data_IF_453990064678
#
_entry.id   IF_453990064678
#
_cell.length_a   1.000
_cell.length_b   1.000
_cell.length_c   1.000
_cell.angle_alpha   90.00
_cell.angle_beta   90.00
_cell.angle_gamma   90.00
#
_symmetry.space_group_name_H-M   'P 1'
#
loop_
_entity.id
_entity.type
_entity.pdbx_description
1 polymer ?
#
# COMPACT_ATOMS: atom_id res chain seq x y z
N UNK A 1 -7.01 18.49 -28.32
CA UNK A 1 -8.32 17.66 -28.04
C UNK A 1 -8.13 16.06 -28.25
N UNK A 2 -7.41 15.48 -29.80
CA UNK A 2 -7.13 14.14 -30.15
C UNK A 2 -6.30 13.60 -29.69
N UNK A 3 -4.99 13.97 -28.92
CA UNK A 3 -4.08 13.84 -28.23
C UNK A 3 -4.29 13.21 -27.21
N UNK A 4 -5.05 14.08 -26.16
CA UNK A 4 -5.38 14.32 -24.97
C UNK A 4 -6.26 12.92 -24.71
N UNK A 5 -7.24 12.75 -25.93
CA UNK A 5 -8.34 11.58 -25.52
C UNK A 5 -7.41 10.26 -25.94
N UNK A 6 -6.35 10.22 -27.32
CA UNK A 6 -6.03 9.18 -27.39
C UNK A 6 -4.38 8.94 -26.03
N UNK A 7 -4.58 9.78 -25.53
CA UNK A 7 -3.51 9.42 -23.79
C UNK A 7 -4.58 8.84 -23.00
N UNK A 8 -5.70 9.31 -22.68
CA UNK A 8 -6.36 9.11 -21.72
C UNK A 8 -7.27 7.56 -21.84
N UNK A 9 -7.39 7.46 -23.28
CA UNK A 9 -7.33 5.96 -23.78
C UNK A 9 -6.63 4.60 -23.68
N UNK A 10 -5.52 5.47 -23.57
CA UNK A 10 -4.06 4.41 -23.43
C UNK A 10 -3.42 4.43 -22.12
N UNK A 11 -4.34 5.57 -20.72
CA UNK A 11 -3.86 4.82 -19.81
C UNK A 11 -5.28 4.24 -19.31
N UNK A 12 -6.57 4.18 -19.43
CA UNK A 12 -7.64 3.63 -18.75
C UNK A 12 -7.33 1.96 -19.64
N UNK A 13 -6.68 1.67 -20.87
CA UNK A 13 -6.39 0.42 -20.66
C UNK A 13 -5.44 -0.27 -20.36
N UNK A 14 -4.54 0.40 -19.57
CA UNK A 14 -3.00 0.34 -19.00
C UNK A 14 -3.66 -0.35 -17.35
N UNK A 15 -4.43 0.87 -17.01
CA UNK A 15 -5.15 0.32 -15.52
C UNK A 15 -6.07 -0.33 -15.56
N UNK A 16 -6.98 -0.88 -16.72
CA UNK A 16 -7.88 -2.14 -16.66
C UNK A 16 -7.03 -3.54 -16.73
N UNK A 17 -6.10 -3.51 -17.36
CA UNK A 17 -5.39 -5.09 -17.67
C UNK A 17 -4.70 -5.02 -16.18
N UNK A 18 -4.13 -3.98 -15.48
CA UNK A 18 -3.70 -3.95 -14.29
C UNK A 18 -4.54 -4.59 -13.02
N UNK A 19 -5.80 -3.94 -13.19
CA UNK A 19 -7.16 -4.02 -12.53
C UNK A 19 -7.46 -5.53 -12.72
N UNK A 20 -7.51 -6.31 -14.15
CA UNK A 20 -7.82 -7.65 -13.77
C UNK A 20 -6.83 -8.56 -13.20
N UNK A 21 -5.91 -8.26 -13.57
CA UNK A 21 -4.47 -8.80 -13.14
C UNK A 21 -4.17 -9.17 -11.77
N UNK A 22 -5.32 -8.17 -11.14
CA UNK A 22 -4.73 -7.82 -9.74
C UNK A 22 -5.95 -8.63 -9.02
N UNK A 23 -6.85 -9.42 -10.07
CA UNK A 23 -8.11 -9.89 -9.22
C UNK A 23 -9.56 -9.19 -8.96
N UNK A 24 -9.55 -7.74 -9.20
CA UNK A 24 -10.56 -7.24 -9.65
C UNK A 24 -11.65 -6.85 -10.60
N UNK A 25 -12.39 -7.43 -11.41
CA UNK A 25 -12.87 -7.55 -12.77
C UNK A 25 -13.89 -5.67 -12.43
N UNK A 26 -14.73 -5.85 -11.57
CA UNK A 26 -15.26 -4.63 -11.61
C UNK A 26 -14.46 -3.37 -11.90
N UNK A 27 -13.74 -3.25 -11.28
CA UNK A 27 -12.35 -2.09 -11.58
C UNK A 27 -12.22 -2.03 -12.93
N UNK A 28 -11.81 -3.18 -13.31
CA UNK A 28 -11.19 -3.64 -14.82
C UNK A 28 -12.32 -3.45 -15.37
N UNK A 29 -13.14 -3.30 -15.98
CA UNK A 29 -14.59 -3.43 -16.41
C UNK A 29 -14.65 -1.40 -16.52
N UNK A 30 -14.76 -1.29 -15.17
CA UNK A 30 -15.05 0.36 -15.43
C UNK A 30 -14.18 1.03 -15.73
N UNK A 31 -13.07 1.08 -16.28
CA UNK A 31 -11.55 1.80 -17.04
C UNK A 31 -11.83 1.27 -18.82
N UNK A 32 -12.06 0.05 -19.01
CA UNK A 32 -12.75 -0.22 -20.19
C UNK A 32 -14.20 1.04 -20.44
N UNK A 33 -15.59 1.13 -19.56
CA UNK A 33 -15.91 2.08 -20.03
C UNK A 33 -15.98 3.21 -20.33
N UNK A 34 -14.94 3.88 -19.07
CA UNK A 34 -14.26 5.02 -19.39
C UNK A 34 -13.54 5.15 -21.21
N UNK A 35 -12.91 4.21 -21.36
CA UNK A 35 -11.68 4.18 -22.27
C UNK A 35 -12.61 4.06 -23.69
N UNK A 36 -13.94 4.00 -23.64
CA UNK A 36 -15.07 3.76 -24.43
C UNK A 36 -15.66 4.72 -24.39
N UNK A 37 -16.05 5.21 -23.45
CA UNK A 37 -17.32 6.98 -23.45
C UNK A 37 -16.84 7.92 -24.74
N UNK A 38 -15.98 8.45 -24.72
CA UNK A 38 -15.21 9.55 -26.00
C UNK A 38 -15.72 9.25 -27.67
N UNK A 39 -15.71 7.60 -27.52
CA UNK A 39 -15.63 6.73 -28.96
C UNK A 39 -17.07 6.94 -29.19
N UNK A 40 -18.08 6.16 -27.82
CA UNK A 40 -19.22 6.66 -27.89
C UNK A 40 -20.43 7.42 -28.52
N UNK A 41 -19.54 8.63 -27.81
CA UNK A 41 -19.88 9.92 -27.85
C UNK A 41 -20.02 10.36 -29.14
N UNK A 42 -19.05 10.30 -29.70
CA UNK A 42 -18.39 10.87 -31.03
C UNK A 42 -19.30 10.25 -32.31
N UNK A 43 -19.40 8.78 -31.95
CA UNK A 43 -20.52 8.24 -32.49
C UNK A 43 -21.86 8.54 -32.54
N UNK A 44 -22.08 8.79 -31.23
CA UNK A 44 -23.53 9.24 -31.10
C UNK A 44 -23.94 10.43 -31.69
N UNK A 45 -22.95 11.77 -31.61
CA UNK A 45 -22.75 12.84 -32.24
C UNK A 45 -23.05 12.62 -33.81
N UNK A 46 -21.84 12.29 -34.39
CA UNK A 46 -21.93 11.57 -35.80
C UNK A 46 -23.65 11.41 -36.40
N UNK A 47 -24.17 10.24 -35.63
CA UNK A 47 -25.26 9.51 -35.81
C UNK A 47 -26.45 10.79 -35.89
N UNK A 48 -26.23 11.48 -35.00
CA UNK A 48 -27.37 12.77 -34.70
C UNK A 48 -27.46 13.80 -35.70
N UNK A 49 -25.86 13.95 -35.75
CA UNK A 49 -25.56 15.43 -36.85
C UNK A 49 -26.38 14.92 -38.55
N UNK A 50 -26.17 13.52 -39.04
CA UNK A 50 -27.14 12.69 -40.35
C UNK A 50 -28.38 13.02 -40.13
N UNK A 51 -28.64 12.47 -38.95
CA UNK A 51 -30.28 12.62 -38.66
C UNK A 51 -30.76 13.95 -38.45
N UNK A 52 -30.15 15.12 -37.96
CA UNK A 52 -30.45 16.26 -38.54
C UNK A 52 -30.51 17.09 -39.22
N UNK A 53 -30.08 16.82 -40.64
CA UNK A 53 -29.29 17.05 -42.32
C UNK A 53 -30.76 17.39 -42.27
N UNK A 54 -32.13 16.93 -42.21
CA UNK A 54 -33.62 17.50 -42.28
C UNK A 54 -34.61 18.37 -41.81
N UNK A 55 -34.00 18.43 -40.30
CA UNK A 55 -34.99 19.12 -39.63
C UNK A 55 -35.07 20.53 -39.51
N UNK A 56 -35.67 21.77 -39.69
CA UNK A 56 -35.79 23.08 -39.63
C UNK A 56 -35.93 23.02 -37.93
N UNK A 57 -34.77 23.77 -37.15
CA UNK A 57 -34.72 24.03 -35.88
C UNK A 57 -36.01 24.78 -35.38
N UNK A 58 -36.70 24.01 -34.66
CA UNK A 58 -37.53 24.38 -33.95
C UNK A 58 -37.44 24.81 -32.54
N UNK A 59 -37.98 25.78 -31.68
CA UNK A 59 -37.09 26.61 -30.64
C UNK A 59 -37.49 25.64 -29.54
N UNK A 60 -35.92 25.47 -28.67
CA UNK A 60 -36.16 24.85 -27.48
C UNK A 60 -36.52 25.72 -26.45
N UNK A 61 -37.31 25.51 -25.56
CA UNK A 61 -38.25 26.28 -24.33
C UNK A 61 -37.31 26.09 -23.31
N UNK A 62 -37.05 27.59 -23.33
CA UNK A 62 -36.00 27.84 -21.82
C UNK A 62 -35.98 26.79 -20.72
N UNK A 63 -36.76 26.09 -20.21
CA UNK A 63 -37.33 25.36 -19.09
C UNK A 63 -35.85 24.12 -19.03
N UNK A 64 -35.97 23.72 -20.66
CA UNK A 64 -34.79 22.44 -21.34
C UNK A 64 -33.34 23.06 -20.75
N UNK A 65 -33.24 23.87 -20.98
CA UNK A 65 -31.72 24.61 -20.74
C UNK A 65 -31.30 24.20 -19.34
N UNK A 66 -31.59 24.63 -18.52
CA UNK A 66 -31.25 24.28 -16.57
C UNK A 66 -30.52 22.50 -16.76
N UNK A 67 -31.52 21.98 -17.06
CA UNK A 67 -31.79 20.43 -16.80
C UNK A 67 -30.89 19.49 -17.97
N UNK A 68 -30.12 20.38 -19.09
CA UNK A 68 -29.20 20.10 -20.06
C UNK A 68 -27.83 20.28 -19.48
N UNK A 69 -27.49 21.35 -18.50
CA UNK A 69 -26.47 21.31 -17.50
C UNK A 69 -25.87 20.77 -16.51
N UNK A 70 -27.05 20.31 -16.14
CA UNK A 70 -27.04 19.32 -14.67
C UNK A 70 -26.44 17.99 -15.12
N UNK A 71 -27.01 17.39 -16.60
CA UNK A 71 -26.71 16.04 -16.57
C UNK A 71 -25.55 15.89 -16.79
N UNK A 72 -24.39 17.10 -18.03
CA UNK A 72 -22.88 16.57 -18.04
C UNK A 72 -22.18 16.92 -16.43
N UNK A 73 -22.33 17.70 -15.69
CA UNK A 73 -21.75 18.07 -14.10
C UNK A 73 -22.11 16.55 -13.26
N UNK A 74 -23.16 16.17 -13.60
CA UNK A 74 -23.60 15.04 -12.78
C UNK A 74 -22.38 13.76 -13.41
N UNK A 75 -22.37 13.57 -14.74
CA UNK A 75 -21.43 12.73 -15.68
C UNK A 75 -20.09 13.17 -15.32
N UNK A 76 -19.72 14.18 -15.21
CA UNK A 76 -18.08 14.50 -14.95
C UNK A 76 -17.81 14.01 -13.89
N UNK A 77 -18.75 14.64 -12.48
CA UNK A 77 -18.29 14.04 -11.09
C UNK A 77 -18.65 12.75 -10.78
N UNK A 78 -19.01 11.47 -11.30
CA UNK A 78 -19.24 10.37 -11.25
C UNK A 78 -18.33 9.81 -11.90
N UNK A 79 -17.82 10.77 -13.09
CA UNK A 79 -16.52 9.73 -13.56
C UNK A 79 -14.90 10.25 -13.05
N UNK A 80 -15.31 11.74 -12.18
CA UNK A 80 -13.95 11.67 -11.50
C UNK A 80 -13.91 11.26 -10.19
N UNK A 81 -15.32 10.56 -9.65
CA UNK A 81 -14.77 9.66 -8.38
C UNK A 81 -14.82 8.38 -8.95
N UNK A 82 -15.40 7.50 -9.99
CA UNK A 82 -15.04 6.42 -9.87
C UNK A 82 -13.54 6.04 -10.31
N UNK A 83 -12.97 7.05 -11.70
CA UNK A 83 -11.39 7.13 -11.72
C UNK A 83 -10.22 7.11 -10.44
N UNK A 84 -11.20 8.17 -9.53
CA UNK A 84 -10.48 8.42 -8.63
C UNK A 84 -10.46 7.00 -8.00
N UNK A 85 -11.46 6.52 -7.52
CA UNK A 85 -11.69 4.93 -6.53
C UNK A 85 -10.77 3.89 -7.17
N UNK A 86 -11.26 3.96 -8.74
CA UNK A 86 -9.80 2.96 -9.94
C UNK A 86 -8.62 3.00 -9.16
N UNK A 87 -8.18 4.26 -9.53
CA UNK A 87 -6.50 4.54 -8.99
C UNK A 87 -6.46 4.54 -7.63
N UNK A 88 -7.06 4.59 -6.57
CA UNK A 88 -6.96 4.27 -5.17
C UNK A 88 -6.78 2.80 -5.19
N UNK A 89 -8.07 2.06 -5.80
CA UNK A 89 -7.55 0.72 -5.50
C UNK A 89 -6.52 -0.22 -6.27
N UNK A 90 -5.98 0.68 -7.71
CA UNK A 90 -4.66 -0.09 -8.02
C UNK A 90 -3.16 0.02 -7.34
N UNK A 91 -3.55 1.54 -6.59
CA UNK A 91 -2.73 2.15 -5.86
C UNK A 91 -2.26 1.71 -4.33
N UNK A 92 -3.22 1.40 -3.68
CA UNK A 92 -3.58 1.11 -2.29
C UNK A 92 -3.71 0.01 -1.85
N UNK A 93 -4.65 -0.91 -2.79
CA UNK A 93 -4.94 -1.83 -2.17
C UNK A 93 -3.95 -3.33 -2.32
N UNK A 94 -3.93 -4.05 -1.42
CA UNK A 94 -2.84 -5.04 -1.27
C UNK A 94 -3.62 -6.09 -2.67
N UNK A 95 -2.16 -6.24 -2.77
CA UNK A 95 -2.16 -7.46 -4.41
C UNK A 95 -1.37 -8.94 -4.12
N UNK A 96 -2.29 -9.60 -4.47
CA UNK A 96 -1.63 -11.15 -4.36
C UNK A 96 -0.04 -11.17 -4.73
N UNK A 97 1.22 -11.95 -4.25
CA UNK A 97 2.22 -12.33 -4.43
C UNK A 97 1.87 -13.22 -5.31
N UNK A 98 2.42 -13.38 -6.14
CA UNK A 98 2.45 -14.67 -7.36
C UNK A 98 4.42 -15.18 -7.17
N UNK A 99 4.69 -15.28 -6.60
CA UNK A 99 6.37 -15.62 -6.67
C UNK A 99 6.03 -16.87 -5.12
N UNK A 100 7.03 -18.01 -5.44
CA UNK A 100 7.24 -18.55 -4.34
C UNK A 100 8.00 -18.38 -2.88
N UNK A 101 6.90 -18.35 -1.91
CA UNK A 101 7.16 -18.63 -0.98
C UNK A 101 8.64 -19.53 -0.29
N UNK A 102 9.75 -18.54 -0.85
CA UNK A 102 10.95 -19.71 -0.37
C UNK A 102 12.01 -19.09 1.10
N UNK A 103 11.71 -18.01 1.07
CA UNK A 103 12.23 -17.53 2.60
C UNK A 103 11.48 -16.70 3.23
N UNK A 104 11.48 -16.40 4.83
CA UNK A 104 10.72 -15.29 5.61
C UNK A 104 11.19 -13.96 4.93
N UNK A 105 12.44 -13.56 4.19
CA UNK A 105 12.27 -12.05 3.82
C UNK A 105 11.58 -12.09 2.50
N UNK A 106 11.10 -13.01 1.83
CA UNK A 106 9.87 -12.67 0.88
C UNK A 106 8.53 -11.95 1.44
N UNK A 107 8.39 -11.95 2.66
CA UNK A 107 7.16 -11.39 3.70
C UNK A 107 7.17 -9.52 3.48
N UNK A 108 8.44 -9.43 3.09
CA UNK A 108 9.00 -7.88 3.38
C UNK A 108 8.61 -7.13 2.47
N UNK A 109 7.95 -7.51 1.65
CA UNK A 109 6.41 -7.11 0.05
C UNK A 109 5.58 -6.61 0.71
N UNK A 110 5.25 -6.95 1.98
CA UNK A 110 3.56 -7.36 3.09
C UNK A 110 3.65 -5.65 3.34
N UNK A 111 5.01 -5.37 3.99
CA UNK A 111 4.90 -4.03 4.65
C UNK A 111 5.71 -2.83 3.86
N UNK A 112 5.22 -2.62 2.42
CA UNK A 112 5.16 -1.76 1.18
C UNK A 112 6.13 -1.69 0.60
N UNK A 113 7.02 -2.16 0.34
CA UNK A 113 8.10 -1.82 -0.71
C UNK A 113 7.82 -1.44 -2.02
N UNK A 114 6.53 -1.01 -2.40
CA UNK A 114 6.43 -0.60 -3.53
C UNK A 114 4.74 0.06 -3.53
N UNK A 115 4.49 0.27 -4.97
CA UNK A 115 3.53 1.03 -4.87
C UNK A 115 2.33 0.45 -4.31
N UNK A 116 1.59 -0.70 -3.82
CA UNK A 116 0.70 -1.60 -2.97
C UNK A 116 1.71 -2.41 -2.40
N UNK A 117 0.75 -2.58 -0.66
CA UNK A 117 1.51 -3.79 0.09
C UNK A 117 0.58 -5.14 -0.59
N UNK A 118 1.69 -6.57 -0.37
CA UNK A 118 1.78 -7.55 -0.62
C UNK A 118 1.38 -8.76 0.27
N UNK A 119 -0.08 -9.29 -0.54
CA UNK A 119 -0.14 -10.55 0.61
C UNK A 119 0.44 -11.87 -0.01
N UNK A 120 0.33 -13.14 0.67
CA UNK A 120 0.43 -14.57 0.09
C UNK A 120 0.65 -15.19 0.63
N UNK A 121 -0.68 -15.64 -0.83
CA UNK A 121 -2.44 -16.72 -1.12
C UNK A 121 -1.15 -18.10 -0.35
N UNK A 122 0.02 -18.51 -0.42
CA UNK A 122 0.95 -19.56 -0.49
C UNK A 122 0.60 -19.78 1.32
N UNK A 123 1.30 -18.70 2.46
CA UNK A 123 1.18 -18.77 3.74
C UNK A 123 -0.11 -19.02 4.03
N UNK A 124 -0.30 -19.85 5.26
CA UNK A 124 -0.80 -20.65 6.47
C UNK A 124 -2.41 -19.30 6.80
N UNK A 125 -3.39 -20.20 6.75
CA UNK A 125 -4.44 -19.21 7.45
C UNK A 125 -4.48 -18.99 8.88
N UNK A 126 -4.75 -18.11 9.26
CA UNK A 126 -4.63 -17.41 10.35
C UNK A 126 -5.91 -18.18 11.08
N UNK A 127 -5.94 -19.32 11.76
CA UNK A 127 -7.19 -19.95 12.37
C UNK A 127 -6.67 -20.75 13.30
N UNK A 128 -7.97 -21.34 14.61
CA UNK A 128 -7.37 -22.19 15.67
C UNK A 128 -6.62 -21.53 16.67
N UNK A 129 -6.50 -22.10 18.02
CA UNK A 129 -5.48 -21.38 18.86
C UNK A 129 -4.25 -21.26 18.23
N UNK A 130 -3.36 -20.24 19.00
CA UNK A 130 -2.16 -20.21 18.05
C UNK A 130 -1.67 -21.23 19.08
N UNK A 131 0.14 -20.92 19.14
CA UNK A 131 1.12 -20.27 18.51
C UNK A 131 0.79 -19.69 16.82
N UNK A 132 0.62 -18.28 16.33
CA UNK A 132 0.62 -18.52 14.85
C UNK A 132 1.81 -17.61 14.65
N UNK A 133 2.66 -18.00 14.05
CA UNK A 133 4.13 -18.17 13.47
C UNK A 133 4.21 -16.28 12.90
N UNK A 134 4.96 -15.78 13.08
CA UNK A 134 4.96 -13.98 12.97
C UNK A 134 6.68 -13.96 12.12
N UNK A 135 6.26 -12.98 11.28
CA UNK A 135 7.70 -12.17 10.40
C UNK A 135 7.16 -11.03 10.91
N UNK A 136 8.56 -10.35 11.25
CA UNK A 136 8.62 -9.01 11.60
C UNK A 136 9.80 -8.16 10.92
N UNK A 137 9.28 -7.22 10.38
CA UNK A 137 10.26 -6.29 9.71
C UNK A 137 10.08 -4.70 10.16
N UNK A 138 11.10 -4.50 10.01
CA UNK A 138 11.18 -2.90 10.53
C UNK A 138 11.93 -1.95 9.45
N UNK A 139 11.30 -0.88 9.36
CA UNK A 139 11.79 0.13 8.29
C UNK A 139 13.53 0.74 8.59
N UNK A 140 14.58 0.57 7.97
CA UNK A 140 15.98 1.24 8.47
C UNK A 140 15.80 2.36 7.90
N UNK A 141 16.84 3.31 8.53
CA UNK A 141 16.79 4.90 7.97
C UNK A 141 17.02 4.94 6.74
N UNK A 142 17.33 4.40 5.89
CA UNK A 142 17.12 4.03 4.43
C UNK A 142 15.94 3.74 3.63
N UNK A 143 15.26 3.89 4.48
CA UNK A 143 13.89 3.44 3.90
C UNK A 143 13.13 2.19 3.39
N UNK A 144 14.44 1.02 3.59
CA UNK A 144 14.53 -0.39 3.40
C UNK A 144 14.05 -0.96 4.37
N UNK A 145 13.39 -1.83 4.09
CA UNK A 145 12.67 -2.96 5.43
C UNK A 145 13.55 -4.22 5.49
N UNK A 146 13.99 -3.98 7.02
CA UNK A 146 14.73 -5.22 7.34
C UNK A 146 14.28 -5.83 8.34
N UNK A 147 14.46 -7.39 8.26
CA UNK A 147 13.81 -8.29 9.24
C UNK A 147 14.24 -8.09 10.49
N UNK A 148 13.39 -8.21 11.97
CA UNK A 148 14.03 -7.96 13.22
C UNK A 148 14.06 -9.49 13.17
N UNK A 149 15.10 -9.84 14.01
CA UNK A 149 15.23 -11.54 14.50
C UNK A 149 15.16 -11.34 15.93
N UNK A 150 14.48 -12.64 16.34
CA UNK A 150 14.59 -12.63 17.63
C UNK A 150 16.28 -13.21 18.30
N UNK A 151 15.93 -12.73 19.77
CA UNK A 151 17.12 -13.49 20.51
C UNK A 151 17.22 -14.43 20.73
N UNK A 152 18.48 -15.32 20.98
CA UNK A 152 18.52 -16.58 21.10
C UNK A 152 17.50 -17.51 22.34
N UNK A 153 17.34 -18.52 21.81
CA UNK A 153 16.79 -19.40 22.54
C UNK A 153 14.84 -19.01 22.56
N UNK A 154 15.01 -18.14 21.89
CA UNK A 154 13.35 -17.67 21.00
C UNK A 154 12.43 -18.91 20.59
N UNK A 155 11.10 -19.20 20.76
CA UNK A 155 10.53 -20.00 19.92
C UNK A 155 9.96 -19.76 18.53
N UNK A 156 10.60 -20.91 18.17
CA UNK A 156 10.78 -20.68 16.52
C UNK A 156 9.16 -20.23 15.59
N UNK A 157 8.46 -19.83 16.12
CA UNK A 157 7.28 -19.31 15.59
C UNK A 157 7.40 -17.51 15.53
N UNK A 158 8.05 -16.93 16.69
CA UNK A 158 8.54 -15.95 16.59
C UNK A 158 9.57 -15.70 15.50
N UNK A 159 9.38 -15.03 13.91
CA UNK A 159 10.57 -14.22 13.18
C UNK A 159 11.93 -14.73 12.87
N UNK A 160 12.55 -15.01 11.83
CA UNK A 160 14.02 -15.21 11.43
C UNK A 160 14.03 -16.64 10.67
N UNK A 161 15.32 -16.79 10.23
CA UNK A 161 15.97 -17.71 9.69
C UNK A 161 15.42 -19.22 9.67
N UNK A 162 14.74 -19.45 11.04
CA UNK A 162 14.19 -20.83 11.37
C UNK A 162 12.68 -21.67 11.03
N UNK A 163 12.21 -20.07 10.64
CA UNK A 163 10.84 -20.01 10.70
C UNK A 163 10.89 -20.45 8.71
N UNK A 164 9.42 -21.10 9.30
CA UNK A 164 9.24 -21.66 7.29
C UNK A 164 8.22 -20.77 6.76
N UNK A 165 8.50 -20.48 5.84
CA UNK A 165 7.86 -19.14 5.17
C UNK A 165 6.04 -19.53 4.88
N UNK A 166 6.08 -20.91 4.76
CA UNK A 166 4.25 -21.72 4.11
C UNK A 166 3.79 -21.50 6.15
N UNK A 167 4.23 -21.66 6.58
CA UNK A 167 3.74 -21.59 7.99
C UNK A 167 3.52 -19.93 8.54
N UNK A 168 4.06 -19.23 8.04
CA UNK A 168 3.64 -17.43 8.38
C UNK A 168 2.22 -17.37 8.18
N UNK A 169 1.36 -17.08 9.82
CA UNK A 169 0.46 -16.72 9.51
C UNK A 169 0.01 -14.86 9.59
N UNK A 170 0.87 -14.09 10.23
CA UNK A 170 1.30 -13.03 10.27
C UNK A 170 2.99 -12.48 9.93
N UNK A 171 2.25 -11.02 9.35
CA UNK A 171 3.19 -10.00 9.37
C UNK A 171 2.98 -8.74 9.82
N UNK A 172 4.46 -8.96 10.89
CA UNK A 172 4.28 -7.23 11.32
C UNK A 172 5.15 -6.44 11.10
N UNK A 173 4.38 -5.37 10.47
CA UNK A 173 5.82 -4.44 9.80
C UNK A 173 5.55 -2.61 10.62
N UNK A 174 6.77 -2.28 10.82
CA UNK A 174 6.93 -1.22 11.27
C UNK A 174 7.04 -0.22 10.85
N UNK A 175 6.68 0.91 10.90
CA UNK A 175 6.70 2.04 10.26
C UNK A 175 7.76 2.74 10.08
N UNK A 176 8.25 3.64 9.66
CA UNK A 176 9.00 4.79 10.15
C UNK A 176 9.08 5.30 11.20
N UNK A 177 10.18 5.50 12.03
CA UNK A 177 9.95 6.01 13.44
C UNK A 177 9.78 7.72 13.23
N UNK A 178 8.94 7.79 14.58
CA UNK A 178 8.68 9.36 14.64
C UNK A 178 9.98 9.45 15.84
N UNK A 179 10.16 10.57 15.84
CA UNK A 179 11.34 11.53 16.94
C UNK A 179 10.65 11.33 18.25
N UNK A 180 11.05 10.76 19.32
CA UNK A 180 11.07 10.39 21.15
C UNK A 180 11.80 11.17 21.72
N UNK A 181 12.34 10.56 22.84
CA UNK A 181 13.25 11.79 23.54
C UNK A 181 15.11 11.71 22.64
N UNK A 182 15.42 12.85 23.22
CA UNK A 182 16.85 13.18 23.06
C UNK A 182 17.80 11.92 23.29
N UNK A 183 18.75 11.20 22.95
CA UNK A 183 19.43 10.70 23.79
C UNK A 183 20.77 10.87 23.59
N UNK A 184 21.41 11.30 22.79
CA UNK A 184 22.96 11.87 22.56
C UNK A 184 23.15 11.97 21.18
N UNK A 185 24.57 12.75 20.85
CA UNK A 185 24.87 12.81 20.35
C UNK A 185 25.76 12.11 19.63
N UNK A 186 25.69 11.11 18.63
CA UNK A 186 26.42 10.29 17.66
C UNK A 186 27.51 10.68 17.40
N UNK A 187 29.12 10.80 17.49
CA UNK A 187 30.32 11.46 16.96
C UNK A 187 31.00 10.47 15.82
N UNK A 188 30.36 10.73 14.56
CA UNK A 188 31.41 9.90 13.93
C UNK A 188 32.79 10.78 13.18
N UNK A 189 33.52 10.15 12.03
CA UNK A 189 34.76 11.06 11.92
C UNK A 189 34.74 11.76 10.89
N UNK A 190 33.26 12.43 10.17
CA UNK A 190 33.26 13.38 9.54
C UNK A 190 32.66 14.01 10.52
N UNK A 191 31.54 13.82 11.19
CA UNK A 191 29.85 14.66 11.24
C UNK A 191 29.31 14.17 12.86
N UNK A 192 28.95 14.92 13.48
CA UNK A 192 27.76 13.99 14.93
C UNK A 192 26.92 14.47 14.14
N UNK A 193 25.98 13.56 14.55
CA UNK A 193 24.37 13.07 14.65
C UNK A 193 23.69 12.69 15.43
N UNK A 194 22.34 13.63 15.61
CA UNK A 194 21.86 13.15 17.13
C UNK A 194 20.74 11.93 17.14
N UNK A 195 21.20 11.44 18.08
CA UNK A 195 20.20 9.91 18.21
C UNK A 195 19.10 10.44 19.42
N UNK A 196 17.96 10.11 18.70
CA UNK A 196 16.46 10.33 19.60
C UNK A 196 15.91 8.68 19.71
N UNK A 197 15.28 8.43 20.78
CA UNK A 197 14.27 7.33 20.61
C UNK A 197 13.59 6.89 19.55
N UNK A 198 13.28 6.03 18.75
CA UNK A 198 12.08 6.00 18.09
C UNK A 198 10.74 5.80 19.02
N UNK A 199 10.22 5.97 18.17
CA UNK A 199 8.27 5.29 18.26
C UNK A 199 7.70 5.08 16.97
N UNK A 200 7.80 3.99 16.83
CA UNK A 200 7.37 3.44 15.62
C UNK A 200 5.47 2.69 15.90
N UNK A 201 4.55 2.91 14.82
CA UNK A 201 3.94 2.25 14.51
C UNK A 201 3.85 1.07 14.15
N UNK A 202 3.66 -0.12 14.65
CA UNK A 202 3.37 -1.88 14.49
C UNK A 202 2.18 -1.82 13.63
N UNK A 203 1.59 -2.43 12.28
CA UNK A 203 0.64 -3.35 12.03
C UNK A 203 0.87 -3.96 11.83
N UNK A 204 0.32 -5.30 11.92
CA UNK A 204 0.10 -6.19 12.41
C UNK A 204 -1.21 -6.85 11.16
N UNK A 205 -1.00 -8.05 9.75
CA UNK A 205 -1.25 -8.31 8.53
C UNK A 205 -1.41 -9.91 9.15
N UNK A 206 -2.73 -10.18 8.65
CA UNK A 206 -3.01 -11.72 8.13
C UNK A 206 -2.04 -12.02 6.76
N UNK A 207 -0.82 -12.90 6.83
CA UNK A 207 -0.04 -13.29 5.79
C UNK A 207 -1.09 -13.54 4.52
N UNK A 208 -1.84 -14.17 4.60
CA UNK A 208 -2.81 -15.05 3.66
C UNK A 208 -3.22 -13.98 2.54
N UNK A 209 -4.17 -12.80 3.42
CA UNK A 209 -5.10 -12.42 3.30
C UNK A 209 -4.50 -10.70 2.98
N UNK A 210 -3.66 -10.33 3.72
CA UNK A 210 -3.53 -8.72 3.97
C UNK A 210 -4.24 -7.94 4.63
N UNK A 211 -5.38 -8.72 5.30
CA UNK A 211 -6.41 -7.90 6.25
C UNK A 211 -5.55 -7.40 7.47
N UNK A 212 -5.57 -6.38 7.71
CA UNK A 212 -5.03 -5.51 9.11
C UNK A 212 -5.87 -6.28 10.17
N UNK A 213 -5.35 -7.17 11.18
CA UNK A 213 -5.19 -7.77 11.97
C UNK A 213 -5.65 -6.68 13.16
N UNK A 214 -4.01 -5.59 13.68
CA UNK A 214 -4.38 -4.65 14.70
C UNK A 214 -2.85 -3.73 14.45
N UNK A 215 -3.19 -2.83 14.88
CA UNK A 215 -1.56 -1.88 15.14
C UNK A 215 -1.56 -1.69 16.48
N UNK A 216 -0.40 -1.36 17.02
CA UNK A 216 0.37 -1.21 18.62
C UNK A 216 1.54 -0.17 17.90
N UNK A 217 1.60 0.63 18.91
CA UNK A 217 3.22 1.46 18.91
C UNK A 217 3.73 0.73 20.38
N UNK A 218 5.41 0.85 19.69
CA UNK A 218 6.42 -0.14 19.82
C UNK A 218 7.26 1.80 20.27
N UNK A 219 8.19 1.38 20.85
CA UNK A 219 9.10 2.22 21.68
C UNK A 219 10.76 1.60 21.20
N UNK A 220 11.76 2.73 20.73
CA UNK A 220 13.31 2.17 20.66
C UNK A 220 13.59 2.15 22.28
N UNK A 221 15.16 1.29 22.81
CA UNK A 221 15.84 1.43 23.46
C UNK A 221 16.17 3.00 23.88
N UNK A 222 15.96 3.08 25.38
CA UNK A 222 16.53 3.97 26.20
C UNK A 222 17.54 4.17 26.14
N UNK A 223 18.46 3.00 25.46
CA UNK A 223 19.98 2.79 25.79
C UNK A 223 21.12 3.88 24.72
N UNK A 224 21.35 4.54 24.70
CA UNK A 224 22.11 5.78 23.85
C UNK A 224 22.98 4.79 23.07
N UNK A 225 22.95 3.91 22.19
CA UNK A 225 23.85 3.01 21.58
C UNK A 225 24.22 3.50 20.38
N UNK A 226 25.65 4.46 19.80
CA UNK A 226 25.28 4.77 18.62
C UNK A 226 26.32 3.63 17.98
N UNK A 227 25.44 3.25 16.18
CA UNK A 227 26.32 2.48 15.87
C UNK A 227 28.02 3.01 15.58
N UNK A 228 28.69 2.22 15.00
CA UNK A 228 29.78 2.44 14.57
C UNK A 228 30.13 3.13 13.09
N UNK A 229 29.26 2.93 12.13
CA UNK A 229 28.78 3.14 10.90
C UNK A 229 27.07 3.16 10.51
N UNK A 230 26.63 4.24 10.11
CA UNK A 230 25.38 4.25 9.57
C UNK A 230 25.40 4.74 8.06
N UNK A 231 24.32 4.09 6.96
CA UNK A 231 24.05 4.56 5.69
C UNK A 231 22.74 5.60 5.72
N UNK A 232 23.22 6.70 6.13
CA UNK A 232 22.36 7.93 5.36
C UNK A 232 21.54 8.07 4.27
N UNK A 233 20.65 8.32 4.39
CA UNK A 233 19.77 8.81 2.98
C UNK A 233 20.21 10.67 3.47
N UNK A 234 20.17 11.00 1.73
CA UNK A 234 21.06 12.37 1.70
C UNK A 234 19.63 13.01 2.31
N UNK A 235 20.31 14.47 3.26
CA UNK A 235 19.42 14.95 4.25
C UNK A 235 18.61 14.43 5.20
N UNK A 236 19.08 13.22 5.87
CA UNK A 236 18.90 12.46 7.51
C UNK A 236 19.90 13.02 7.80
N UNK A 237 19.42 13.86 8.88
CA UNK A 237 20.48 14.27 10.21
C UNK A 237 20.32 14.11 11.57
N UNK A 238 19.49 12.82 11.31
CA UNK A 238 19.14 12.01 13.03
C UNK A 238 19.32 10.71 13.09
N UNK A 239 19.13 10.14 14.11
CA UNK A 239 19.21 8.48 13.84
C UNK A 239 18.13 7.95 15.32
N UNK A 240 17.15 7.02 15.27
CA UNK A 240 16.62 6.76 16.00
C UNK A 240 16.65 5.10 16.45
N UNK A 241 16.92 5.07 17.69
CA UNK A 241 16.92 3.65 18.22
C UNK A 241 16.09 2.63 18.21
N UNK A 242 16.11 1.52 17.69
CA UNK A 242 15.47 0.39 17.49
C UNK A 242 14.64 -0.28 18.73
N UNK A 243 13.44 -1.05 18.36
CA UNK A 243 13.11 -1.52 19.76
C UNK A 243 13.99 -3.15 20.12
N UNK A 244 13.67 -3.24 21.04
CA UNK A 244 14.32 -4.49 21.47
C UNK A 244 13.63 -5.80 21.44
N UNK A 245 14.08 -7.22 21.14
CA UNK A 245 12.84 -7.96 20.90
C UNK A 245 12.22 -8.20 21.85
N UNK A 246 12.38 -8.18 22.78
CA UNK A 246 11.36 -8.63 24.07
C UNK A 246 10.26 -7.56 24.35
N UNK A 247 10.32 -6.04 23.45
CA UNK A 247 9.44 -5.60 23.15
C UNK A 247 8.32 -6.01 22.33
N UNK A 248 8.70 -6.32 21.24
CA UNK A 248 7.81 -6.77 20.31
C UNK A 248 7.06 -8.02 20.92
N UNK A 249 7.58 -8.89 21.58
CA UNK A 249 7.49 -9.79 22.13
C UNK A 249 5.68 -9.15 23.38
N UNK A 250 6.21 -8.42 24.11
CA UNK A 250 5.55 -7.87 24.81
C UNK A 250 4.05 -7.52 24.03
N UNK A 251 4.42 -6.63 23.40
CA UNK A 251 3.34 -5.93 22.56
C UNK A 251 2.31 -6.79 21.19
N UNK A 252 3.19 -8.10 21.11
CA UNK A 252 2.31 -8.57 19.76
C UNK A 252 1.99 -10.07 20.04
N UNK A 253 2.20 -10.59 21.37
CA UNK A 253 2.05 -11.71 21.50
C UNK A 253 0.52 -11.68 21.77
N UNK A 254 0.07 -10.73 22.05
CA UNK A 254 -1.68 -10.97 22.15
C UNK A 254 -2.27 -11.05 21.21
N UNK A 255 -1.07 -11.38 19.58
CA UNK A 255 -1.84 -11.55 18.53
C UNK A 255 -1.28 -13.13 18.14
N UNK A 256 -0.10 -13.20 18.73
CA UNK A 256 0.48 -14.71 18.51
C UNK A 256 0.03 -15.69 19.43
N UNK A 257 -0.31 -15.62 20.35
CA UNK A 257 -0.71 -16.29 21.84
C UNK A 257 -2.18 -16.80 21.56
N UNK A 258 -3.23 -16.07 20.74
CA UNK A 258 -4.44 -15.89 20.55
C UNK A 258 -5.22 -17.18 19.98
#
# INVERSE_FOLDING_TARGET
MARLMVLFIGIAVVFSVIAFKGGNAPVGLLFIVVAAAPVLFLGYAVVNRRRAGGATASGQRPQQRGRRTLIPRVIALVTVVTVGYGVYWVMFEPKANDKALTRVSDFQTGCGAGLARKYFPQAADRTGAGPHPIAMFTISESGSPNPAYPTSGTADYWSGNGLDPHRVQLIACLDSPDEGEFLTDCKFTTDSIKLYRGVYDVTVYEAKTGKKVGSEQLSGSRKPDCPGMVYLKRGTDKLHTEPEFADYQAVLRKYVDN
#
